data_IF_332792696135
#
_entry.id   IF_332792696135
#
_cell.length_a   1.000
_cell.length_b   1.000
_cell.length_c   1.000
_cell.angle_alpha   90.00
_cell.angle_beta   90.00
_cell.angle_gamma   90.00
#
_symmetry.space_group_name_H-M   'P 1'
#
loop_
_entity.id
_entity.type
_entity.pdbx_description
1 polymer ?
#
# COMPACT_ATOMS: atom_id res chain seq x y z
N UNK A 1 -1.85 -5.27 6.20
CA UNK A 1 -2.42 -5.30 4.54
C UNK A 1 -3.26 -6.32 4.71
N UNK A 2 -5.13 -5.63 4.40
CA UNK A 2 -6.16 -6.89 3.83
C UNK A 2 -6.43 -6.42 2.43
N UNK A 3 -6.60 -7.62 1.34
CA UNK A 3 -6.48 -7.34 0.47
C UNK A 3 -8.38 -7.34 0.18
N UNK A 4 -9.55 -8.07 0.73
CA UNK A 4 -10.64 -7.84 0.81
C UNK A 4 -11.12 -6.43 0.14
N UNK A 5 -10.70 -5.79 1.55
CA UNK A 5 -10.77 -3.88 1.59
C UNK A 5 -10.49 -3.28 0.02
N UNK A 6 -9.11 -3.70 -0.61
CA UNK A 6 -8.50 -3.16 -1.69
C UNK A 6 -9.56 -3.59 -2.79
N UNK A 7 -9.64 -4.90 -2.94
CA UNK A 7 -10.47 -5.61 -3.93
C UNK A 7 -11.63 -4.91 -4.16
N UNK A 8 -12.27 -4.24 -3.37
CA UNK A 8 -13.68 -3.76 -3.44
C UNK A 8 -13.83 -2.67 -4.23
N UNK A 9 -12.82 -1.88 -4.64
CA UNK A 9 -12.06 -0.89 -5.43
C UNK A 9 -11.22 -0.93 -6.54
N UNK A 10 -10.47 -1.80 -6.20
CA UNK A 10 -9.05 -2.13 -7.38
C UNK A 10 -8.75 -3.29 -7.79
N UNK A 11 -8.85 -3.81 -8.92
CA UNK A 11 -8.55 -4.74 -9.80
C UNK A 11 -7.17 -5.40 -9.45
N UNK A 12 -6.88 -7.05 -9.75
CA UNK A 12 -5.19 -7.58 -9.15
C UNK A 12 -4.67 -6.49 -10.00
N UNK A 13 -4.63 -6.38 -11.09
CA UNK A 13 -3.47 -5.75 -12.01
C UNK A 13 -3.26 -4.48 -11.18
N UNK A 14 -4.21 -3.54 -10.51
CA UNK A 14 -3.63 -2.31 -10.47
C UNK A 14 -2.65 -2.00 -9.50
N UNK A 15 -2.49 -3.55 -8.20
CA UNK A 15 -1.42 -3.46 -7.71
C UNK A 15 -0.28 -4.18 -7.89
N UNK A 16 -0.32 -5.56 -8.97
CA UNK A 16 0.57 -6.64 -9.27
C UNK A 16 0.87 -6.39 -10.67
N UNK A 17 2.08 -6.19 -11.09
CA UNK A 17 3.22 -6.76 -10.58
C UNK A 17 3.70 -5.24 -10.17
N UNK A 18 3.20 -4.35 -10.94
CA UNK A 18 3.75 -2.83 -11.04
C UNK A 18 4.13 -2.68 -9.75
N UNK A 19 3.27 -2.77 -8.67
CA UNK A 19 3.65 -1.96 -7.54
C UNK A 19 4.13 -2.99 -6.54
N UNK A 20 3.24 -4.02 -6.43
CA UNK A 20 3.68 -5.27 -5.29
C UNK A 20 4.04 -6.56 -6.58
N UNK A 21 5.04 -7.39 -5.89
CA UNK A 21 5.38 -8.67 -6.66
C UNK A 21 3.90 -9.80 -6.11
N UNK A 22 4.06 -10.41 -7.10
CA UNK A 22 2.62 -11.78 -6.24
C UNK A 22 3.74 -12.68 -5.66
N UNK A 23 4.65 -12.38 -4.37
CA UNK A 23 5.05 -13.27 -3.87
C UNK A 23 5.43 -12.39 -2.52
N UNK A 24 5.07 -13.30 -1.41
CA UNK A 24 5.21 -12.97 -0.26
C UNK A 24 6.52 -12.28 -0.06
N UNK A 25 6.12 -11.22 1.04
CA UNK A 25 8.11 -10.62 1.56
C UNK A 25 8.85 -10.67 0.50
N UNK A 26 8.62 -10.63 -0.94
CA UNK A 26 9.25 -10.21 -2.08
C UNK A 26 10.11 -9.47 -2.39
N UNK A 27 9.49 -8.39 -1.32
CA UNK A 27 10.07 -6.91 -1.12
C UNK A 27 10.14 -6.66 0.53
N UNK A 28 11.28 -5.91 0.70
CA UNK A 28 11.08 -5.05 2.25
C UNK A 28 11.11 -3.85 1.90
N UNK A 29 9.66 -3.40 2.56
CA UNK A 29 8.74 -2.18 2.44
C UNK A 29 9.57 -1.49 3.58
N UNK A 30 9.97 -0.03 3.33
CA UNK A 30 9.80 0.65 4.48
C UNK A 30 9.11 2.31 4.34
N UNK A 31 9.09 3.11 5.64
CA UNK A 31 8.72 3.82 5.34
C UNK A 31 9.19 5.05 4.63
N UNK A 32 10.16 5.61 4.81
CA UNK A 32 10.78 6.35 3.51
C UNK A 32 10.24 5.92 2.10
N UNK A 33 9.93 5.05 1.88
CA UNK A 33 9.72 4.56 0.34
C UNK A 33 8.44 4.79 0.17
N UNK A 34 7.48 4.82 1.15
CA UNK A 34 6.29 4.82 1.26
C UNK A 34 6.11 6.34 0.88
N UNK A 35 6.49 7.48 2.10
CA UNK A 35 6.83 8.58 1.71
C UNK A 35 7.18 9.01 0.53
N UNK A 36 7.76 8.57 -0.31
CA UNK A 36 8.28 8.78 -1.61
C UNK A 36 7.59 8.27 -2.97
N UNK A 37 6.38 7.58 -2.53
CA UNK A 37 4.77 7.91 -3.28
C UNK A 37 5.15 5.86 -3.99
N UNK A 38 5.91 5.27 -3.57
CA UNK A 38 5.96 3.64 -3.72
C UNK A 38 4.96 3.19 -2.70
N UNK A 39 4.95 1.58 -3.43
CA UNK A 39 4.04 0.73 -2.46
C UNK A 39 2.49 1.17 -2.21
N UNK A 40 2.33 1.70 -0.58
CA UNK A 40 1.24 1.80 -0.24
C UNK A 40 0.90 3.29 -0.33
N UNK A 41 2.01 3.79 -0.75
CA UNK A 41 2.38 5.39 -0.70
C UNK A 41 1.83 6.19 -2.07
N UNK A 42 1.87 4.65 -3.32
CA UNK A 42 0.97 5.35 -4.38
C UNK A 42 -0.49 5.95 -4.28
N UNK A 43 -0.90 5.29 -3.12
CA UNK A 43 -2.94 5.67 -3.26
C UNK A 43 -2.96 6.46 -2.16
N UNK A 44 -2.40 5.83 -0.56
CA UNK A 44 -2.05 6.77 0.50
C UNK A 44 -1.30 7.76 0.96
N UNK A 45 -1.56 8.68 -0.37
CA UNK A 45 -1.12 10.12 -0.02
C UNK A 45 -1.64 10.92 0.50
N UNK A 46 -2.58 11.15 1.01
CA UNK A 46 -3.77 11.77 1.44
C UNK A 46 -4.63 12.40 0.57
N UNK A 47 -4.78 12.14 -0.53
CA UNK A 47 -5.33 12.71 -1.99
C UNK A 47 -5.98 11.62 -2.54
N UNK A 48 -5.25 10.53 -2.97
CA UNK A 48 -6.04 9.24 -3.09
C UNK A 48 -6.50 8.28 -2.14
N UNK A 49 -6.27 8.33 -0.90
CA UNK A 49 -6.53 7.48 0.11
C UNK A 49 -6.01 8.26 1.16
N UNK A 50 -6.30 8.10 2.35
CA UNK A 50 -5.59 8.66 3.72
C UNK A 50 -4.01 8.10 3.58
N UNK A 51 -3.44 9.33 4.27
CA UNK A 51 -2.09 9.88 4.65
C UNK A 51 -1.32 8.54 5.24
N UNK A 52 -0.45 8.12 4.40
CA UNK A 52 0.48 7.28 5.12
C UNK A 52 1.16 7.82 6.58
N UNK A 53 1.14 8.88 7.09
CA UNK A 53 1.36 9.24 8.09
C UNK A 53 0.36 9.35 9.33
N UNK A 54 -0.56 8.55 8.89
CA UNK A 54 -1.65 8.03 10.05
C UNK A 54 -1.40 6.40 10.75
N UNK A 55 -0.25 6.33 11.50
CA UNK A 55 0.47 5.65 11.72
C UNK A 55 -0.40 4.33 12.30
N UNK A 56 -1.75 4.25 13.28
CA UNK A 56 -2.58 3.24 13.40
C UNK A 56 -3.08 2.78 12.64
N UNK A 57 -3.68 3.47 11.49
CA UNK A 57 -4.46 2.58 10.63
C UNK A 57 -4.14 1.75 10.00
N UNK A 58 -2.46 1.42 9.84
CA UNK A 58 -1.77 -0.32 9.54
C UNK A 58 -0.77 -0.49 10.17
N UNK A 59 -0.37 0.45 11.33
CA UNK A 59 0.30 -0.60 12.72
C UNK A 59 -0.61 -0.98 13.91
N UNK A 60 -1.61 -1.71 13.50
CA UNK A 60 -2.24 -1.99 15.01
C UNK A 60 -1.34 -3.08 16.03
N UNK A 61 -1.62 -2.81 16.98
CA UNK A 61 -0.34 -4.03 18.01
C UNK A 61 -1.10 -4.97 18.07
#
# INVERSE_FOLDING_TARGET
FNHEKHTEMFDCKDCHTEVFPMKLNGKKIIMDEIFKGKYCGKCHNGETAFSSSDCNRCHKA
#
